data_IF_294143441304
#
_entry.id   IF_294143441304
#
_cell.length_a   1.000
_cell.length_b   1.000
_cell.length_c   1.000
_cell.angle_alpha   90.00
_cell.angle_beta   90.00
_cell.angle_gamma   90.00
#
_symmetry.space_group_name_H-M   'P 1'
#
loop_
_entity.id
_entity.type
_entity.pdbx_description
1 polymer ?
#
# COMPACT_ATOMS: atom_id res chain seq x y z
N UNK A 1 -17.94 -6.26 -3.53
CA UNK A 1 -16.95 -4.92 -3.68
C UNK A 1 -17.56 -4.46 -5.03
N UNK A 2 -18.01 -3.59 -5.30
CA UNK A 2 -18.44 -2.93 -7.20
C UNK A 2 -17.76 -2.27 -7.13
N UNK A 3 -16.90 -2.45 -8.20
CA UNK A 3 -16.06 -2.09 -9.32
C UNK A 3 -15.86 -1.34 -10.57
N UNK A 4 -15.10 -0.01 -11.34
CA UNK A 4 -15.32 0.44 -12.22
C UNK A 4 -13.36 0.70 -11.97
N UNK A 5 -13.22 0.64 -13.29
CA UNK A 5 -12.02 0.54 -14.01
C UNK A 5 -11.86 1.45 -15.35
N UNK A 6 -11.43 2.49 -15.44
CA UNK A 6 -11.88 3.68 -16.68
C UNK A 6 -9.96 3.58 -16.87
N UNK A 7 -9.34 2.97 -16.81
CA UNK A 7 -7.68 2.86 -17.03
C UNK A 7 -7.67 1.96 -18.23
N UNK A 8 -6.30 1.72 -19.13
CA UNK A 8 -5.71 0.77 -19.94
C UNK A 8 -5.38 -0.88 -19.37
N UNK A 9 -5.82 -0.55 -18.05
CA UNK A 9 -5.03 -1.89 -16.90
C UNK A 9 -6.33 -3.11 -17.09
N UNK A 10 -6.07 -4.24 -17.69
CA UNK A 10 -6.73 -5.44 -17.05
C UNK A 10 -8.02 -5.09 -15.95
N UNK A 11 -9.51 -4.92 -15.71
CA UNK A 11 -10.46 -4.89 -15.22
C UNK A 11 -10.39 -6.07 -14.02
N UNK A 12 -10.27 -7.50 -14.68
CA UNK A 12 -10.32 -8.72 -13.99
C UNK A 12 -9.03 -8.78 -12.99
N UNK A 13 -7.76 -8.33 -13.67
CA UNK A 13 -7.26 -8.79 -12.60
C UNK A 13 -7.16 -7.81 -11.33
N UNK A 14 -6.86 -6.24 -11.63
CA UNK A 14 -7.32 -5.91 -10.52
C UNK A 14 -8.74 -5.84 -9.66
N UNK A 15 -9.57 -6.31 -9.87
CA UNK A 15 -10.69 -6.69 -9.01
C UNK A 15 -10.30 -7.63 -8.15
N UNK A 16 -9.56 -8.86 -8.60
CA UNK A 16 -9.13 -10.38 -8.62
C UNK A 16 -7.66 -9.47 -7.57
N UNK A 17 -7.25 -8.95 -7.52
CA UNK A 17 -5.96 -8.10 -6.76
C UNK A 17 -6.81 -7.57 -5.36
N UNK A 18 -7.39 -6.71 -5.60
CA UNK A 18 -8.32 -5.46 -4.42
C UNK A 18 -8.67 -6.67 -3.39
N UNK A 19 -9.96 -7.96 -4.44
CA UNK A 19 -10.43 -8.40 -2.96
C UNK A 19 -9.35 -9.49 -2.56
N UNK A 20 -8.58 -9.84 -2.88
CA UNK A 20 -7.62 -10.94 -2.10
C UNK A 20 -7.05 -9.79 -1.16
N UNK A 21 -6.51 -8.93 -1.43
CA UNK A 21 -6.32 -8.20 -0.52
C UNK A 21 -6.82 -6.88 0.20
N UNK A 22 -8.07 -7.42 0.26
CA UNK A 22 -9.42 -6.91 1.43
C UNK A 22 -9.60 -7.85 2.65
N UNK A 23 -9.40 -9.23 2.01
CA UNK A 23 -9.63 -10.11 3.26
C UNK A 23 -8.77 -9.85 3.96
N UNK A 24 -8.99 -9.59 5.40
CA UNK A 24 -10.48 -10.48 5.68
C UNK A 24 -11.44 -9.99 6.36
N UNK A 25 -11.62 -8.00 5.65
CA UNK A 25 -12.40 -7.00 6.00
C UNK A 25 -13.52 -7.29 5.24
N UNK A 26 -14.78 -7.27 5.61
CA UNK A 26 -15.95 -6.60 4.88
C UNK A 26 -15.63 -6.14 3.67
N UNK A 27 -16.11 -5.85 2.39
CA UNK A 27 -15.58 -5.31 1.02
C UNK A 27 -17.17 -5.15 0.14
N UNK A 28 -18.05 -5.82 0.63
CA UNK A 28 -19.62 -6.33 -0.33
C UNK A 28 -19.94 -4.95 -0.42
N UNK A 29 -19.60 -4.26 0.37
CA UNK A 29 -20.46 -2.77 -0.22
C UNK A 29 -19.16 -1.54 0.00
N UNK A 30 -18.04 -2.01 -0.67
CA UNK A 30 -17.37 -0.82 -1.10
C UNK A 30 -17.26 -0.97 -2.77
N UNK A 31 -17.46 0.83 -2.54
CA UNK A 31 -17.42 0.88 -4.65
C UNK A 31 -15.90 1.31 -4.44
N UNK A 32 -15.46 0.84 -5.46
CA UNK A 32 -14.06 0.89 -6.01
C UNK A 32 -14.08 1.70 -7.09
N UNK A 33 -13.30 2.74 -7.46
CA UNK A 33 -12.93 3.26 -8.97
C UNK A 33 -11.83 3.72 -9.21
N UNK A 34 -11.28 3.13 -10.44
CA UNK A 34 -9.76 3.00 -10.86
C UNK A 34 -10.38 4.11 -12.30
N UNK A 35 -8.98 5.40 -12.29
CA UNK A 35 -9.15 6.07 -13.78
C UNK A 35 -7.78 6.58 -13.65
N UNK A 36 -7.61 6.84 -14.80
CA UNK A 36 -6.47 8.14 -14.82
C UNK A 36 -6.45 9.56 -13.66
N UNK A 37 -5.32 9.87 -13.68
CA UNK A 37 -5.35 11.48 -12.81
C UNK A 37 -5.37 12.00 -14.07
N UNK A 38 -5.53 13.59 -13.76
CA UNK A 38 -5.59 14.64 -14.69
C UNK A 38 -3.77 15.54 -14.34
N UNK A 39 -3.28 15.34 -13.23
CA UNK A 39 -2.17 16.28 -13.07
C UNK A 39 -1.32 15.76 -12.02
N UNK A 40 -1.92 14.65 -11.18
CA UNK A 40 -0.32 14.07 -10.48
C UNK A 40 -0.07 12.77 -10.87
N UNK A 41 1.11 11.73 -10.14
CA UNK A 41 1.63 10.82 -10.87
C UNK A 41 0.36 10.19 -10.21
N UNK A 42 -0.01 9.80 -9.06
CA UNK A 42 -0.82 9.09 -8.55
C UNK A 42 -1.70 10.07 -7.62
N UNK A 43 -2.81 9.69 -7.26
CA UNK A 43 -3.41 10.20 -6.29
C UNK A 43 -4.80 9.36 -5.37
N UNK A 44 -5.01 8.94 -4.25
CA UNK A 44 -6.26 8.08 -3.63
C UNK A 44 -7.59 9.24 -2.80
N UNK A 45 -8.88 8.64 -2.94
CA UNK A 45 -9.48 9.45 -1.70
C UNK A 45 -10.42 8.33 -1.50
N UNK A 46 -10.84 8.59 -0.48
CA UNK A 46 -12.09 7.63 0.48
C UNK A 46 -12.66 8.17 0.83
N UNK A 47 -14.18 8.29 0.94
CA UNK A 47 -15.40 8.89 1.33
C UNK A 47 -16.22 7.19 2.30
N UNK A 48 -16.29 7.99 3.27
CA UNK A 48 -16.25 6.64 4.16
C UNK A 48 -17.61 6.48 4.39
N UNK A 49 -18.46 7.69 4.18
CA UNK A 49 -20.16 7.67 4.38
C UNK A 49 -20.26 6.22 3.33
N UNK A 50 -20.26 6.76 2.23
CA UNK A 50 -20.40 6.24 1.11
C UNK A 50 -19.56 4.43 0.55
N UNK A 51 -18.68 4.57 1.44
CA UNK A 51 -18.27 3.38 1.39
C UNK A 51 -16.48 3.28 -0.05
N UNK A 52 -16.85 4.70 -0.50
CA UNK A 52 -16.24 4.79 -1.82
C UNK A 52 -14.72 5.04 -1.89
N UNK A 53 -14.03 4.21 -2.92
CA UNK A 53 -12.83 4.60 -3.00
C UNK A 53 -12.13 4.65 -4.39
N UNK A 54 -11.66 6.61 -4.40
CA UNK A 54 -10.90 6.42 -6.18
C UNK A 54 -9.13 6.07 -5.59
N UNK A 55 -9.08 5.38 -6.73
CA UNK A 55 -7.89 5.00 -7.34
C UNK A 55 -7.46 5.94 -8.87
N UNK A 56 -6.53 6.76 -8.68
CA UNK A 56 -5.89 7.61 -9.63
C UNK A 56 -4.59 7.56 -10.18
N UNK A 57 -4.37 6.90 -11.20
CA UNK A 57 -3.21 6.79 -11.68
C UNK A 57 -2.57 7.23 -12.80
N UNK A 58 -1.37 8.19 -13.03
CA UNK A 58 -0.90 8.94 -13.73
C UNK A 58 -0.49 8.33 -15.16
N UNK A 59 -1.25 8.52 -16.28
CA UNK A 59 -1.21 8.12 -17.90
C UNK A 59 0.46 8.20 -18.21
N UNK A 60 0.91 9.22 -17.56
CA UNK A 60 2.27 9.15 -17.85
C UNK A 60 3.41 8.64 -16.72
N UNK A 61 3.06 7.83 -15.83
CA UNK A 61 3.85 7.08 -15.32
C UNK A 61 4.28 6.34 -15.89
N UNK A 62 6.28 6.22 -15.42
CA UNK A 62 6.78 5.00 -16.41
C UNK A 62 7.41 4.07 -15.14
N UNK A 63 7.92 3.10 -15.29
CA UNK A 63 7.99 1.99 -14.40
C UNK A 63 9.45 1.42 -14.64
N UNK A 64 10.07 1.06 -13.43
CA UNK A 64 9.48 0.71 -12.19
C UNK A 64 9.32 2.03 -12.10
N UNK A 65 8.34 2.47 -10.62
CA UNK A 65 8.21 3.78 -10.53
C UNK A 65 8.45 4.09 -8.62
N UNK A 66 9.00 4.84 -8.67
CA UNK A 66 9.33 5.48 -7.35
C UNK A 66 8.27 6.45 -5.81
N UNK A 67 7.89 5.28 -4.85
CA UNK A 67 7.05 5.62 -4.04
C UNK A 67 7.55 6.39 -3.18
N UNK A 68 7.57 7.85 -2.79
CA UNK A 68 8.24 8.32 -1.49
C UNK A 68 6.94 8.19 -0.48
N UNK A 69 7.71 7.13 0.67
CA UNK A 69 6.45 6.76 1.69
C UNK A 69 7.08 7.67 2.88
N UNK A 70 6.44 7.79 4.09
CA UNK A 70 6.12 8.23 5.73
C UNK A 70 6.39 7.20 6.18
N UNK A 71 6.78 5.94 5.66
CA UNK A 71 6.79 4.93 6.78
C UNK A 71 7.60 4.48 8.36
N UNK A 72 8.71 5.33 8.42
CA UNK A 72 9.33 5.74 9.22
C UNK A 72 8.80 6.23 10.53
N UNK A 73 9.61 5.48 11.78
CA UNK A 73 9.39 6.16 13.02
C UNK A 73 9.74 7.06 13.08
N UNK A 74 8.60 8.55 13.24
CA UNK A 74 9.11 10.20 13.55
C UNK A 74 10.40 9.67 14.77
N UNK A 75 11.21 10.39 14.37
CA UNK A 75 12.83 10.36 15.64
C UNK A 75 12.54 11.94 16.12
N UNK A 76 13.14 12.15 17.44
CA UNK A 76 13.81 13.52 17.83
C UNK A 76 14.92 13.31 17.43
N UNK A 77 15.32 14.69 17.08
CA UNK A 77 16.46 15.37 16.79
C UNK A 77 16.62 16.71 17.34
N UNK A 78 17.27 16.91 18.60
CA UNK A 78 17.20 18.03 19.48
C UNK A 78 16.00 18.21 19.41
N UNK A 79 15.67 19.66 19.51
CA UNK A 79 14.26 20.07 20.11
C UNK A 79 12.98 19.94 18.29
N UNK A 80 13.65 19.02 17.86
CA UNK A 80 13.08 19.01 16.68
C UNK A 80 12.21 17.85 16.22
N UNK A 81 11.02 17.83 15.77
CA UNK A 81 10.53 16.14 15.02
C UNK A 81 10.87 15.98 14.04
N UNK A 82 11.71 14.69 12.77
CA UNK A 82 11.82 14.61 12.10
C UNK A 82 11.23 13.24 11.53
N UNK A 83 10.72 13.10 10.66
CA UNK A 83 10.36 11.73 9.57
C UNK A 83 10.95 11.31 8.40
N UNK A 84 12.05 10.39 8.59
CA UNK A 84 12.59 9.94 7.00
C UNK A 84 11.69 9.39 5.96
N UNK A 85 12.14 9.88 5.03
CA UNK A 85 11.33 9.85 3.75
C UNK A 85 11.84 8.36 3.26
N UNK A 86 11.07 7.21 3.00
CA UNK A 86 11.83 6.02 2.31
C UNK A 86 10.88 5.92 1.17
N UNK A 87 11.24 5.29 0.35
CA UNK A 87 11.23 5.18 -1.29
C UNK A 87 11.12 3.35 -1.16
N UNK A 88 9.87 3.50 -1.74
CA UNK A 88 9.10 2.07 -2.74
C UNK A 88 9.34 2.59 -3.77
N UNK A 89 10.14 1.06 -4.45
CA UNK A 89 10.01 1.15 -5.68
C UNK A 89 8.75 -0.32 -6.30
N UNK A 90 7.85 0.33 -7.31
CA UNK A 90 6.78 -0.60 -7.72
C UNK A 90 7.48 -1.09 -8.83
N UNK A 91 7.24 -2.05 -9.50
CA UNK A 91 7.46 -2.61 -10.97
C UNK A 91 6.44 -2.37 -12.04
N UNK A 92 5.13 -2.01 -11.80
CA UNK A 92 4.08 -2.00 -12.60
C UNK A 92 2.87 -1.26 -12.01
N UNK A 93 2.34 -0.60 -13.47
CA UNK A 93 1.00 -0.17 -12.51
C UNK A 93 -0.01 -0.83 -11.51
N UNK A 94 0.01 -2.18 -11.41
CA UNK A 94 -0.95 -2.69 -10.61
C UNK A 94 -0.34 -2.43 -9.38
N UNK A 95 0.85 -3.03 -9.12
CA UNK A 95 0.94 -2.55 -7.53
C UNK A 95 0.96 -1.20 -6.87
N UNK A 96 1.54 -0.06 -8.07
CA UNK A 96 0.69 1.08 -7.49
C UNK A 96 -0.60 1.66 -7.01
N UNK A 97 -1.30 0.93 -8.38
CA UNK A 97 -2.81 0.74 -7.86
C UNK A 97 -2.98 0.24 -6.46
N UNK A 98 -2.55 -0.92 -6.28
CA UNK A 98 -2.74 -1.65 -4.75
C UNK A 98 -2.07 -0.89 -3.76
N UNK A 99 -1.13 -0.47 -3.97
CA UNK A 99 -0.62 0.29 -2.92
C UNK A 99 -1.40 2.06 -2.41
N UNK A 100 -2.04 2.71 -3.48
CA UNK A 100 -3.05 3.68 -3.48
C UNK A 100 -4.44 2.70 -2.48
N UNK A 101 -5.18 1.90 -3.31
CA UNK A 101 -5.92 0.81 -2.76
C UNK A 101 -5.93 0.82 -1.29
N UNK A 102 -4.91 0.16 -0.72
CA UNK A 102 -4.22 -0.46 0.22
C UNK A 102 -4.29 1.07 1.45
N UNK A 103 -3.34 2.16 0.72
CA UNK A 103 -4.11 3.13 1.76
C UNK A 103 -5.15 3.97 2.14
N UNK A 104 -5.72 4.17 1.00
CA UNK A 104 -7.14 4.48 1.12
C UNK A 104 -8.16 3.09 2.12
N UNK A 105 -7.37 2.03 1.85
CA UNK A 105 -8.83 1.10 2.43
C UNK A 105 -8.37 1.27 3.99
N UNK A 106 -6.99 1.05 4.06
CA UNK A 106 -6.53 1.70 5.41
C UNK A 106 -7.67 2.57 6.70
N UNK A 107 -7.85 3.69 5.32
CA UNK A 107 -8.46 5.33 6.26
C UNK A 107 -10.13 4.11 6.47
N UNK A 108 -10.41 3.84 5.43
CA UNK A 108 -11.37 3.39 5.68
C UNK A 108 -12.21 2.21 6.63
N UNK A 109 -10.99 1.56 6.94
CA UNK A 109 -11.01 0.76 7.70
C UNK A 109 -10.77 1.11 9.27
N UNK A 110 -10.27 1.79 9.38
CA UNK A 110 -10.10 2.90 11.01
C UNK A 110 -11.35 3.57 10.83
N UNK A 111 -11.93 4.52 9.85
CA UNK A 111 -13.40 4.99 10.59
C UNK A 111 -13.96 4.09 11.06
N UNK A 112 -13.98 2.68 9.85
CA UNK A 112 -14.98 1.77 10.44
C UNK A 112 -15.22 0.42 11.77
N UNK A 113 -13.61 1.00 12.48
CA UNK A 113 -13.20 0.89 13.92
C UNK A 113 -13.69 1.93 14.86
N UNK A 114 -14.24 2.65 14.07
CA UNK A 114 -14.89 3.87 15.37
C UNK A 114 -13.37 4.81 15.77
N UNK A 115 -12.22 4.90 15.21
CA UNK A 115 -11.29 5.14 15.34
C UNK A 115 -11.19 7.18 14.88
N UNK A 116 -10.39 7.50 15.38
CA UNK A 116 -9.99 9.33 14.56
C UNK A 116 -9.21 8.75 13.25
N UNK A 117 -9.72 9.44 12.35
CA UNK A 117 -8.80 9.12 10.91
C UNK A 117 -7.70 10.34 11.41
N UNK A 118 -7.67 11.27 11.94
CA UNK A 118 -6.89 12.38 11.46
C UNK A 118 -5.33 11.97 11.86
N UNK A 119 -4.54 12.28 11.09
CA UNK A 119 -2.70 12.25 11.91
C UNK A 119 -2.02 10.64 11.68
N UNK A 120 -3.10 9.74 10.49
CA UNK A 120 -2.76 8.64 10.18
C UNK A 120 -2.02 8.04 9.37
N UNK A 121 -2.06 9.17 8.30
CA UNK A 121 -1.23 8.91 6.88
C UNK A 121 0.27 7.69 6.91
N UNK A 122 0.91 7.80 7.54
CA UNK A 122 2.71 6.85 8.33
C UNK A 122 1.82 5.78 8.45
N UNK A 123 0.08 5.29 9.07
CA UNK A 123 0.02 4.13 9.53
C UNK A 123 -0.75 3.67 7.52
N UNK A 124 -1.22 4.26 7.17
CA UNK A 124 -2.09 4.12 5.81
C UNK A 124 -0.46 3.66 4.91
N UNK A 125 0.10 4.76 5.15
CA UNK A 125 1.26 3.63 4.05
C UNK A 125 1.92 2.85 4.26
N UNK A 126 2.37 2.30 6.01
CA UNK A 126 2.86 0.81 6.44
C UNK A 126 1.97 0.26 5.91
N UNK A 127 0.95 0.07 6.12
CA UNK A 127 -0.42 -0.92 5.54
C UNK A 127 -0.30 -1.10 4.41
N UNK A 128 -0.06 -0.70 3.60
CA UNK A 128 0.29 -0.49 2.21
C UNK A 128 1.23 -1.05 1.80
N UNK A 129 2.79 -0.22 2.17
CA UNK A 129 3.93 -0.74 1.96
C UNK A 129 4.24 -2.19 2.56
N UNK A 130 3.52 -2.89 3.79
CA UNK A 130 3.47 -3.88 4.25
C UNK A 130 3.31 -5.21 3.07
N UNK A 131 2.28 -4.64 2.40
CA UNK A 131 1.27 -5.78 1.16
C UNK A 131 2.47 -5.74 0.11
N UNK A 132 3.22 -4.63 -0.29
CA UNK A 132 3.85 -4.55 -1.53
C UNK A 132 5.18 -5.29 -0.88
N UNK A 133 6.35 -4.74 -0.06
CA UNK A 133 7.38 -5.64 0.49
C UNK A 133 7.27 -7.23 0.40
N UNK A 134 6.39 -7.34 1.05
CA UNK A 134 5.99 -9.08 1.58
C UNK A 134 5.56 -10.21 0.02
N UNK A 135 4.37 -9.61 -0.43
CA UNK A 135 3.66 -10.35 -1.69
C UNK A 135 4.77 -9.97 -2.76
N UNK A 136 5.19 -8.88 -2.94
CA UNK A 136 5.72 -8.37 -4.19
C UNK A 136 7.00 -8.15 -4.33
N UNK A 137 7.81 -8.54 -3.22
CA UNK A 137 8.94 -7.93 -2.93
C UNK A 137 10.01 -6.86 -2.87
N UNK A 138 8.69 -5.54 -3.46
CA UNK A 138 9.16 -4.14 -3.56
C UNK A 138 10.01 -3.87 -2.83
N UNK A 139 11.26 -2.98 -3.16
CA UNK A 139 12.03 -2.74 -2.02
C UNK A 139 12.03 -1.31 -1.73
N UNK A 140 11.95 -1.17 -0.04
CA UNK A 140 12.27 -0.45 0.47
C UNK A 140 13.56 0.49 0.68
N UNK A 141 14.28 1.66 0.52
CA UNK A 141 14.61 2.23 0.49
C UNK A 141 15.19 3.26 1.19
N UNK A 142 16.37 3.64 1.98
CA UNK A 142 16.32 4.86 3.05
C UNK A 142 16.75 6.16 1.99
N UNK A 143 17.08 7.55 2.52
CA UNK A 143 17.37 8.17 1.61
C UNK A 143 18.44 7.94 1.18
N UNK A 144 19.79 7.26 1.36
CA UNK A 144 21.25 7.00 0.99
C UNK A 144 20.68 5.87 -0.18
N UNK A 145 19.61 5.09 -0.65
CA UNK A 145 19.58 3.86 -1.30
C UNK A 145 19.43 2.56 -0.42
N UNK A 146 19.79 2.65 0.82
CA UNK A 146 19.98 1.19 1.74
C UNK A 146 19.07 0.71 1.53
N UNK A 147 19.07 -0.64 1.37
CA UNK A 147 17.43 -1.31 1.78
C UNK A 147 17.51 -1.17 3.34
N UNK A 148 15.94 -0.83 3.70
CA UNK A 148 15.77 -0.44 5.03
C UNK A 148 15.46 -2.08 5.83
N UNK A 149 15.46 -2.16 6.87
CA UNK A 149 15.45 -3.31 7.91
C UNK A 149 13.69 -2.86 8.42
N UNK A 150 13.17 -4.11 8.10
CA UNK A 150 11.67 -4.47 8.67
C UNK A 150 11.17 -3.81 10.20
N UNK A 151 11.87 -3.61 11.22
CA UNK A 151 11.92 -3.50 12.34
C UNK A 151 11.56 -1.58 12.19
N UNK A 152 12.31 -0.93 11.20
CA UNK A 152 12.61 0.39 11.58
C UNK A 152 11.31 1.05 11.02
N UNK A 153 10.29 0.52 9.90
CA UNK A 153 9.12 1.17 9.61
C UNK A 153 8.13 -0.29 9.95
N UNK A 154 7.58 -1.30 10.25
CA UNK A 154 7.05 -2.35 10.59
C UNK A 154 7.11 -2.62 12.00
N UNK A 155 6.54 -1.34 12.61
CA UNK A 155 6.79 -1.49 14.45
C UNK A 155 5.67 -1.10 15.23
N UNK A 156 4.23 -1.17 14.22
CA UNK A 156 3.10 -0.86 14.68
C UNK A 156 1.98 -1.85 14.87
N UNK A 157 1.25 -2.59 15.04
CA UNK A 157 0.29 -3.42 15.11
C UNK A 157 -0.92 -3.03 14.65
N UNK A 158 -1.17 -3.11 12.97
CA UNK A 158 -1.71 -2.21 12.41
C UNK A 158 -3.24 -3.14 12.60
N UNK A 159 -3.23 -3.94 12.38
CA UNK A 159 -4.30 -5.34 11.97
C UNK A 159 -5.10 -4.81 13.30
N UNK A 160 -4.01 -5.55 14.25
CA UNK A 160 -5.10 -4.86 15.82
C UNK A 160 -5.43 -3.16 16.07
N UNK A 161 -5.21 -2.20 14.86
CA UNK A 161 -5.63 -1.38 15.54
C UNK A 161 -7.09 -1.04 14.47
N UNK A 162 -7.28 -1.82 13.26
CA UNK A 162 -8.30 -2.05 13.00
C UNK A 162 -8.85 -3.14 12.82
N UNK A 163 -8.89 -3.89 14.45
CA UNK A 163 -9.54 -5.31 14.19
C UNK A 163 -11.18 -5.08 14.41
N UNK A 164 -11.14 -4.32 15.26
CA UNK A 164 -13.30 -3.81 15.27
C UNK A 164 -13.64 -3.75 13.88
N UNK A 165 -13.01 -3.34 13.01
CA UNK A 165 -13.51 -2.98 11.52
C UNK A 165 -13.73 -4.59 10.88
N UNK A 166 -13.08 -6.09 11.61
CA UNK A 166 -13.39 -7.34 11.47
C UNK A 166 -14.90 -7.71 11.47
N UNK A 167 -15.19 -8.35 10.56
CA UNK A 167 -16.36 -9.12 11.20
C UNK A 167 -16.41 -9.79 12.76
N UNK A 168 -17.67 -9.76 13.22
CA UNK A 168 -17.16 -10.17 14.73
C UNK A 168 -16.57 -11.69 15.02
N UNK A 169 -17.03 -12.45 13.80
CA UNK A 169 -16.77 -14.28 14.04
C UNK A 169 -14.86 -14.52 13.64
N UNK A 170 -14.31 -13.40 13.29
CA UNK A 170 -12.77 -12.48 13.50
C UNK A 170 -12.01 -12.21 14.29
N UNK A 171 -13.22 -11.64 15.22
CA UNK A 171 -12.55 -10.65 16.48
C UNK A 171 -11.76 -11.62 17.66
N UNK A 172 -12.39 -12.64 17.36
CA UNK A 172 -11.89 -13.95 18.76
C UNK A 172 -11.20 -14.42 18.34
N UNK A 173 -10.57 -14.64 17.01
CA UNK A 173 -9.08 -15.55 16.42
C UNK A 173 -8.36 -15.15 17.15
N UNK A 174 -7.29 -15.74 17.16
CA UNK A 174 -5.84 -15.13 17.81
C UNK A 174 -5.28 -15.10 16.16
N UNK A 175 -4.62 -14.01 15.86
CA UNK A 175 -4.60 -13.36 14.68
C UNK A 175 -3.72 -14.44 13.99
N UNK A 176 -3.80 -15.30 12.74
CA UNK A 176 -2.94 -15.85 12.07
C UNK A 176 -1.43 -15.99 12.13
N UNK A 177 -0.80 -16.92 12.69
CA UNK A 177 0.83 -16.37 12.45
C UNK A 177 0.85 -16.87 11.05
N UNK A 178 1.58 -15.85 10.08
CA UNK A 178 1.85 -15.84 8.75
C UNK A 178 2.45 -16.28 7.99
N UNK A 179 1.96 -17.64 8.15
CA UNK A 179 2.29 -18.90 7.73
C UNK A 179 0.80 -19.29 6.52
N UNK A 180 1.92 -19.43 4.89
CA UNK A 180 0.99 -19.87 3.98
C UNK A 180 -0.36 -19.09 3.14
N UNK A 181 0.23 -18.13 2.62
CA UNK A 181 -0.34 -17.77 0.80
C UNK A 181 0.43 -18.63 0.26
N UNK A 182 0.40 -19.96 -0.29
CA UNK A 182 1.22 -20.78 -1.14
C UNK A 182 1.49 -19.62 -2.85
N UNK A 183 2.49 -20.58 -3.37
CA UNK A 183 2.92 -19.74 -4.34
C UNK A 183 1.59 -19.71 -5.50
N UNK A 184 1.06 -18.79 -5.88
CA UNK A 184 0.01 -19.15 -7.17
C UNK A 184 0.48 -17.85 -8.13
N UNK A 185 1.06 -17.23 -7.94
CA UNK A 185 2.14 -16.32 -8.87
C UNK A 185 3.32 -16.39 -9.00
N UNK A 186 4.23 -17.24 -8.91
CA UNK A 186 5.80 -17.19 -8.51
C UNK A 186 5.69 -17.83 -10.57
N UNK A 187 4.85 -17.87 -11.30
CA UNK A 187 5.23 -18.34 -12.86
C UNK A 187 4.78 -16.28 -13.39
N UNK A 188 4.67 -15.81 -12.70
CA UNK A 188 5.05 -14.23 -13.68
C UNK A 188 6.87 -13.94 -14.13
N UNK A 189 7.33 -14.50 -15.56
CA UNK A 189 8.26 -14.20 -15.03
C UNK A 189 8.77 -12.10 -14.67
N UNK A 190 9.92 -12.55 -14.07
CA UNK A 190 10.45 -11.34 -13.24
C UNK A 190 11.39 -10.94 -14.41
N UNK A 191 11.05 -9.57 -14.63
CA UNK A 191 11.98 -8.97 -15.46
C UNK A 191 13.10 -9.02 -14.67
N UNK A 192 14.20 -9.54 -15.46
CA UNK A 192 15.20 -9.73 -15.06
C UNK A 192 15.98 -8.73 -13.97
N UNK A 193 16.49 -9.50 -12.97
CA UNK A 193 16.69 -8.20 -11.52
C UNK A 193 17.74 -6.95 -12.11
N UNK A 194 17.38 -5.83 -11.85
CA UNK A 194 17.45 -4.22 -12.01
C UNK A 194 18.85 -4.11 -11.45
N UNK A 195 20.12 -4.42 -12.52
CA UNK A 195 21.34 -5.04 -11.97
C UNK A 195 21.49 -3.02 -11.24
N UNK A 196 22.31 -2.67 -10.35
CA UNK A 196 22.35 -0.98 -9.70
C UNK A 196 23.37 -0.63 -11.46
N UNK A 197 22.49 0.39 -11.78
CA UNK A 197 23.38 1.45 -12.52
C UNK A 197 24.22 2.00 -11.84
N UNK A 198 25.55 1.79 -12.10
CA UNK A 198 26.60 2.90 -11.65
C UNK A 198 26.32 3.82 -11.74
N UNK A 199 26.24 4.92 -10.77
CA UNK A 199 26.25 6.47 -11.10
C UNK A 199 27.58 6.38 -10.90
N UNK A 200 27.90 7.04 -11.96
CA UNK A 200 29.58 8.16 -11.89
C UNK A 200 29.34 9.08 -11.57
N UNK A 201 29.65 9.61 -10.59
CA UNK A 201 29.53 11.08 -10.37
C UNK A 201 30.87 11.75 -11.11
N UNK A 202 31.18 12.63 -11.93
CA UNK A 202 31.95 13.38 -12.47
C UNK A 202 32.02 14.46 -11.52
N UNK A 203 33.19 14.49 -10.34
CA UNK A 203 33.33 15.46 -9.80
C UNK A 203 33.78 16.84 -11.03
#
# INVERSE_FOLDING_TARGET
MDFTNDTALESARLHELFVRYTHPYPHERLCVRVRYSRRSAFSGSCYYREGRIFINLGRRNRYPYVICTHVARARSFGTHWRREAYKLTVTDAYELALFIYRHELFHHLVHAAGRCVRRKESMCDRFATRVLVDHFACPLLDSSGSLVARAAWDFQDLDGFVSAAAPPILRNEPAPLAAEIGPLFAAIPRAAAIRPIPVTIRL
#
